data_IF_599296877508
#
_entry.id   IF_599296877508
#
_cell.length_a   1.000
_cell.length_b   1.000
_cell.length_c   1.000
_cell.angle_alpha   90.00
_cell.angle_beta   90.00
_cell.angle_gamma   90.00
#
_symmetry.space_group_name_H-M   'P 1'
#
loop_
_entity.id
_entity.type
_entity.pdbx_description
1 polymer ?
#
# COMPACT_ATOMS: atom_id res chain seq x y z
N UNK A 1 29.54 35.86 -40.49
CA UNK A 1 29.77 35.50 -39.86
C UNK A 1 29.33 36.49 -38.05
N UNK A 2 28.50 36.46 -37.73
CA UNK A 2 28.15 37.30 -36.66
C UNK A 2 28.52 37.67 -35.27
N UNK A 3 30.03 38.56 -35.38
CA UNK A 3 30.38 38.50 -34.60
C UNK A 3 29.85 38.78 -33.12
N UNK A 4 29.81 37.54 -32.13
CA UNK A 4 29.26 37.90 -30.48
C UNK A 4 29.87 39.16 -30.23
N UNK A 5 29.70 39.92 -29.98
CA UNK A 5 30.14 41.33 -29.12
C UNK A 5 29.77 40.98 -27.63
N UNK A 6 30.99 41.21 -27.22
CA UNK A 6 31.19 41.47 -25.34
C UNK A 6 30.81 42.62 -25.24
N UNK A 7 29.21 43.02 -24.33
CA UNK A 7 29.39 44.28 -23.93
C UNK A 7 30.25 44.59 -23.14
N UNK A 8 30.22 45.94 -23.08
CA UNK A 8 31.42 46.41 -22.28
C UNK A 8 30.61 46.96 -20.77
N UNK A 9 29.27 46.70 -20.72
CA UNK A 9 29.02 47.17 -19.16
C UNK A 9 29.52 46.24 -18.42
N UNK A 10 29.72 46.95 -17.05
CA UNK A 10 29.94 45.88 -15.92
C UNK A 10 28.43 44.80 -15.36
N UNK A 11 29.16 43.67 -14.57
CA UNK A 11 28.33 42.95 -15.02
C UNK A 11 26.89 43.07 -14.05
N UNK A 12 27.33 44.12 -12.96
CA UNK A 12 25.99 44.68 -12.26
C UNK A 12 25.10 45.32 -13.00
N UNK A 13 25.91 46.03 -14.17
CA UNK A 13 24.47 46.86 -15.07
C UNK A 13 23.68 45.87 -16.58
N UNK A 14 24.21 44.62 -16.20
CA UNK A 14 23.39 43.48 -16.99
C UNK A 14 22.42 43.27 -16.79
N UNK A 15 21.41 43.72 -17.69
CA UNK A 15 20.15 43.06 -17.21
C UNK A 15 19.92 41.51 -17.10
N UNK A 16 18.90 41.05 -15.29
CA UNK A 16 19.00 40.21 -14.99
C UNK A 16 18.22 39.02 -15.81
N UNK A 17 18.41 37.83 -15.89
CA UNK A 17 18.17 36.44 -17.24
C UNK A 17 17.93 35.00 -16.40
N UNK A 18 16.32 35.06 -15.73
CA UNK A 18 15.96 34.08 -14.96
C UNK A 18 15.67 32.70 -15.77
N UNK A 19 15.33 32.64 -16.97
CA UNK A 19 14.71 31.64 -17.38
C UNK A 19 15.38 31.23 -19.15
N UNK A 20 16.64 30.89 -19.04
CA UNK A 20 17.96 30.42 -19.73
C UNK A 20 17.34 29.49 -20.73
N UNK A 21 17.61 29.48 -22.14
CA UNK A 21 17.19 28.60 -22.91
C UNK A 21 18.65 27.77 -22.59
N UNK A 22 18.06 26.04 -23.38
CA UNK A 22 19.62 25.34 -23.50
C UNK A 22 20.68 25.77 -24.60
N UNK A 23 20.05 26.77 -25.52
CA UNK A 23 21.17 26.77 -26.46
C UNK A 23 21.96 28.31 -25.78
N UNK A 24 21.41 28.86 -24.46
CA UNK A 24 22.15 30.22 -24.07
C UNK A 24 23.53 29.82 -23.66
N UNK A 25 24.56 31.05 -24.03
CA UNK A 25 25.70 30.72 -23.75
C UNK A 25 26.42 31.23 -22.72
N UNK A 26 27.12 30.54 -21.51
CA UNK A 26 28.01 31.02 -20.65
C UNK A 26 29.00 31.60 -21.51
N UNK A 27 29.89 32.58 -20.65
CA UNK A 27 31.05 32.73 -20.76
C UNK A 27 31.89 32.62 -19.21
N UNK A 28 33.06 31.46 -19.95
CA UNK A 28 33.87 30.96 -18.23
C UNK A 28 35.64 31.29 -18.88
N UNK A 29 36.04 31.96 -17.82
CA UNK A 29 37.77 31.62 -18.01
C UNK A 29 38.15 30.70 -17.20
N UNK A 30 38.92 29.69 -18.09
CA UNK A 30 39.61 28.55 -17.34
C UNK A 30 40.63 28.90 -16.97
N UNK A 31 41.59 29.64 -17.42
CA UNK A 31 42.65 30.18 -16.29
C UNK A 31 43.94 30.60 -17.78
N UNK A 32 43.14 30.12 -18.82
CA UNK A 32 43.74 29.90 -20.18
C UNK A 32 43.15 30.81 -21.23
N UNK A 33 42.44 31.40 -21.19
CA UNK A 33 41.22 32.41 -21.84
C UNK A 33 39.87 32.29 -21.41
N UNK A 34 39.22 33.13 -22.32
CA UNK A 34 37.53 33.26 -21.94
C UNK A 34 37.08 32.29 -23.42
N UNK A 35 36.43 31.26 -22.62
CA UNK A 35 35.66 30.31 -23.83
C UNK A 35 34.22 30.40 -23.57
N UNK A 36 33.56 29.78 -24.22
CA UNK A 36 32.09 29.72 -23.73
C UNK A 36 31.46 27.87 -23.72
N UNK A 37 30.36 28.13 -22.88
CA UNK A 37 29.19 26.52 -22.98
C UNK A 37 28.33 27.20 -23.22
N UNK A 38 27.22 26.02 -23.07
CA UNK A 38 25.75 26.27 -23.52
C UNK A 38 25.36 26.11 -21.60
N UNK A 39 24.07 26.56 -21.86
CA UNK A 39 23.68 26.32 -20.46
C UNK A 39 22.55 24.88 -20.00
N UNK A 40 22.93 23.75 -21.17
CA UNK A 40 23.14 22.57 -21.43
C UNK A 40 23.89 22.14 -21.06
N UNK A 41 25.40 22.18 -20.99
CA UNK A 41 26.59 21.64 -20.82
C UNK A 41 26.57 21.82 -19.43
N UNK A 42 26.13 23.39 -19.28
CA UNK A 42 26.45 23.62 -17.18
C UNK A 42 25.25 22.61 -16.70
N UNK A 43 24.39 23.02 -16.92
CA UNK A 43 23.64 21.59 -16.57
C UNK A 43 23.96 20.56 -15.86
N UNK A 44 23.70 19.77 -17.51
CA UNK A 44 24.68 18.47 -16.97
C UNK A 44 25.71 18.03 -16.13
N UNK A 45 26.73 19.16 -16.62
CA UNK A 45 27.78 19.32 -15.42
C UNK A 45 27.58 19.19 -14.29
N UNK A 46 26.65 20.30 -13.62
CA UNK A 46 26.46 20.47 -12.34
C UNK A 46 25.72 19.01 -11.87
N UNK A 47 24.88 18.52 -12.22
CA UNK A 47 24.00 17.23 -11.89
C UNK A 47 24.70 16.02 -11.73
N UNK A 48 26.46 16.09 -12.78
CA UNK A 48 27.26 14.86 -12.93
C UNK A 48 27.54 14.12 -11.70
N UNK A 49 27.37 13.26 -12.23
CA UNK A 49 27.72 12.06 -10.74
C UNK A 49 26.37 11.60 -9.50
N UNK A 50 25.46 13.01 -9.45
CA UNK A 50 24.38 12.83 -8.86
C UNK A 50 23.68 11.44 -9.00
N UNK A 51 23.73 11.32 -10.36
CA UNK A 51 22.74 9.79 -10.78
C UNK A 51 23.45 9.01 -10.08
N UNK A 52 25.11 8.32 -9.71
CA UNK A 52 25.28 7.61 -9.44
C UNK A 52 25.81 7.23 -7.73
N UNK A 53 25.42 8.42 -7.27
CA UNK A 53 24.58 8.74 -5.48
C UNK A 53 23.65 8.64 -5.30
N UNK A 54 22.18 8.55 -6.16
CA UNK A 54 21.27 8.34 -6.20
C UNK A 54 20.90 6.87 -6.85
N UNK A 55 21.75 6.51 -7.25
CA UNK A 55 21.45 4.77 -7.92
C UNK A 55 21.07 3.89 -7.17
N UNK A 56 21.68 3.98 -5.84
CA UNK A 56 21.90 3.01 -5.14
C UNK A 56 20.23 2.88 -4.45
N UNK A 57 19.99 3.99 -4.48
CA UNK A 57 18.21 4.68 -3.73
C UNK A 57 17.23 4.07 -5.31
N UNK A 58 17.29 4.05 -6.31
CA UNK A 58 17.19 3.75 -7.56
C UNK A 58 17.12 2.46 -8.20
N UNK A 59 17.27 1.35 -7.85
CA UNK A 59 16.91 0.14 -7.84
C UNK A 59 15.32 -0.08 -8.12
N UNK A 60 15.19 -0.61 -9.53
CA UNK A 60 13.74 -0.71 -9.93
C UNK A 60 13.60 -1.90 -9.52
N UNK A 61 13.62 -2.49 -7.86
CA UNK A 61 13.23 -3.77 -7.80
C UNK A 61 11.96 -3.27 -6.50
N UNK A 62 11.36 -4.43 -5.87
CA UNK A 62 10.22 -4.25 -4.82
C UNK A 62 10.89 -4.12 -3.34
N UNK A 63 12.55 -4.60 -3.36
CA UNK A 63 13.18 -4.39 -2.33
C UNK A 63 12.95 -2.79 -1.80
N UNK A 64 13.98 -2.18 -2.96
CA UNK A 64 13.81 -0.73 -2.58
C UNK A 64 12.80 -0.01 -3.02
N UNK A 65 11.59 0.33 -3.69
CA UNK A 65 10.49 0.91 -3.54
C UNK A 65 9.80 0.52 -2.31
N UNK A 66 9.57 -0.74 -1.74
CA UNK A 66 9.11 -0.69 0.06
C UNK A 66 9.99 -0.24 0.74
N UNK A 67 11.08 0.68 0.44
CA UNK A 67 11.88 1.56 1.51
C UNK A 67 11.76 3.00 1.74
N UNK A 68 11.24 3.19 0.48
CA UNK A 68 10.58 4.39 0.45
C UNK A 68 8.99 5.04 0.58
N UNK A 69 9.34 5.67 1.44
CA UNK A 69 7.92 6.68 1.72
C UNK A 69 7.39 8.10 0.82
N UNK A 70 6.55 8.18 -0.08
CA UNK A 70 6.65 9.66 -0.78
C UNK A 70 5.06 10.05 -0.87
N UNK A 71 3.82 9.45 -0.60
CA UNK A 71 2.74 9.50 -0.62
C UNK A 71 2.13 10.91 -1.32
N UNK A 72 2.42 10.62 -2.54
CA UNK A 72 1.97 11.66 -4.08
C UNK A 72 0.90 11.07 -4.63
N UNK A 73 -0.02 12.26 -4.66
CA UNK A 73 -1.07 11.48 -5.56
C UNK A 73 -0.81 11.39 -7.04
N UNK A 74 -1.30 10.05 -7.82
CA UNK A 74 -1.28 9.74 -8.71
C UNK A 74 -2.15 9.92 -10.03
N UNK A 75 -3.10 10.80 -9.48
CA UNK A 75 -3.86 11.53 -10.78
C UNK A 75 -5.69 10.34 -10.10
N UNK A 76 -6.17 10.02 -10.93
CA UNK A 76 -7.96 10.11 -10.67
C UNK A 76 -7.99 8.29 -11.45
N UNK A 77 -7.02 7.68 -12.07
CA UNK A 77 -6.75 6.46 -12.56
C UNK A 77 -5.41 6.03 -12.77
N UNK A 78 -5.10 4.79 -12.54
CA UNK A 78 -3.59 4.15 -13.53
C UNK A 78 -3.80 3.98 -14.42
N UNK A 79 -2.46 4.65 -15.30
CA UNK A 79 -2.42 4.55 -16.40
C UNK A 79 -1.65 3.65 -16.75
N UNK A 80 -1.56 2.86 -18.14
CA UNK A 80 -1.24 2.22 -18.55
C UNK A 80 0.29 2.11 -18.36
N UNK A 81 1.28 2.99 -18.41
CA UNK A 81 2.54 2.76 -18.44
C UNK A 81 2.71 2.57 -16.47
N UNK A 82 2.25 2.76 -15.87
CA UNK A 82 2.08 2.45 -14.38
C UNK A 82 1.75 0.65 -14.49
N UNK A 83 0.87 0.77 -14.71
CA UNK A 83 0.29 -1.07 -15.27
C UNK A 83 1.50 -2.03 -15.77
N UNK A 84 1.89 -1.32 -16.54
CA UNK A 84 3.44 -2.28 -17.29
C UNK A 84 4.52 -2.08 -16.64
N UNK A 85 4.58 -1.06 -15.57
CA UNK A 85 5.59 -0.99 -14.38
C UNK A 85 5.61 -2.20 -13.53
N UNK A 86 4.52 -2.56 -13.10
CA UNK A 86 3.67 -2.58 -11.97
C UNK A 86 3.94 -4.47 -12.67
N UNK A 87 3.71 -4.85 -13.58
CA UNK A 87 3.62 -5.95 -14.09
C UNK A 87 5.13 -6.42 -14.53
N UNK A 88 5.88 -5.51 -15.10
CA UNK A 88 7.59 -5.84 -15.39
C UNK A 88 8.02 -5.15 -13.95
N UNK A 89 7.91 -5.55 -12.86
CA UNK A 89 8.18 -5.63 -11.34
C UNK A 89 9.31 -4.21 -11.09
N UNK A 90 9.10 -3.94 -12.08
CA UNK A 90 10.28 -1.93 -12.18
C UNK A 90 9.56 -1.04 -11.22
N UNK A 91 8.37 -1.09 -11.21
CA UNK A 91 8.07 -0.14 -10.35
C UNK A 91 8.34 1.35 -10.54
N UNK A 92 8.66 1.79 -12.01
CA UNK A 92 8.95 3.17 -11.97
C UNK A 92 8.09 4.08 -12.00
N UNK A 93 8.60 5.04 -11.15
CA UNK A 93 7.86 6.64 -10.40
C UNK A 93 6.59 5.79 -9.45
N UNK A 94 6.45 4.95 -9.08
CA UNK A 94 5.73 4.39 -8.22
C UNK A 94 6.20 4.07 -6.54
N UNK A 95 5.89 4.24 -5.47
CA UNK A 95 6.79 4.79 -4.12
C UNK A 95 5.21 3.87 -3.19
N UNK A 96 5.63 3.77 -1.83
CA UNK A 96 4.88 3.86 -0.92
C UNK A 96 4.27 4.87 -0.05
N UNK A 97 2.85 4.57 -0.23
CA UNK A 97 2.52 5.86 0.24
C UNK A 97 1.84 6.35 -0.90
N UNK A 98 2.06 6.46 -2.21
CA UNK A 98 1.29 7.02 -3.14
C UNK A 98 0.26 6.64 -3.51
N UNK A 99 -0.64 7.04 -4.26
CA UNK A 99 -1.93 6.89 -4.10
C UNK A 99 -2.83 7.63 -5.26
N UNK A 100 -3.89 6.82 -5.63
CA UNK A 100 -4.74 7.26 -7.07
C UNK A 100 -6.13 7.68 -6.31
N UNK A 101 -6.98 8.80 -6.84
CA UNK A 101 -8.11 9.25 -5.99
C UNK A 101 -9.40 8.73 -7.19
N UNK A 102 -10.08 7.47 -7.19
CA UNK A 102 -11.12 6.99 -7.74
C UNK A 102 -12.55 6.73 -6.99
N UNK A 103 -13.32 7.69 -7.73
CA UNK A 103 -14.91 7.02 -7.41
C UNK A 103 -14.72 7.75 -6.31
N UNK A 104 -14.12 9.34 -5.42
CA UNK A 104 -13.84 9.79 -4.09
C UNK A 104 -13.37 9.08 -3.50
N UNK A 105 -12.55 7.98 -3.56
CA UNK A 105 -11.85 7.09 -2.73
C UNK A 105 -10.40 7.58 -2.91
N UNK A 106 -9.70 7.04 -2.01
CA UNK A 106 -7.73 7.61 -2.46
C UNK A 106 -7.70 5.80 -2.02
N UNK A 107 -6.95 5.45 -2.81
CA UNK A 107 -6.77 4.03 -2.80
C UNK A 107 -5.02 3.77 -2.67
N UNK A 108 -4.00 3.57 -1.54
CA UNK A 108 -2.77 3.79 -1.17
C UNK A 108 -2.22 2.92 -1.43
N UNK A 109 -0.82 2.81 -2.27
CA UNK A 109 0.36 1.82 -2.36
C UNK A 109 1.01 1.43 -1.03
N UNK A 110 0.40 -0.09 -0.95
CA UNK A 110 0.60 -0.33 0.87
C UNK A 110 2.18 -1.11 1.01
N UNK A 111 2.31 -1.73 -0.15
CA UNK A 111 3.71 -2.97 -0.71
C UNK A 111 3.59 -3.03 -1.95
N UNK A 112 5.02 -3.31 -2.45
CA UNK A 112 5.46 -4.04 -4.19
C UNK A 112 6.12 -5.83 -3.70
N UNK A 113 5.57 -6.46 -4.12
CA UNK A 113 5.74 -8.09 -4.18
C UNK A 113 5.65 -8.44 -2.87
N UNK A 114 4.50 -8.36 -1.94
CA UNK A 114 4.29 -8.69 -0.52
C UNK A 114 3.98 -10.24 -0.87
N UNK A 115 3.38 -10.57 -2.04
CA UNK A 115 2.63 -11.79 -2.03
C UNK A 115 3.27 -13.31 -2.75
N UNK A 116 4.39 -12.48 -3.57
CA UNK A 116 5.56 -12.73 -4.73
C UNK A 116 6.19 -13.93 -3.88
N UNK A 117 6.24 -15.15 -4.50
CA UNK A 117 7.05 -16.57 -3.70
C UNK A 117 5.93 -17.08 -3.30
N UNK A 118 4.74 -16.64 -3.15
CA UNK A 118 4.12 -16.84 -1.98
C UNK A 118 3.01 -18.06 -2.20
N UNK A 119 2.01 -18.93 -1.30
CA UNK A 119 0.85 -19.47 -1.84
C UNK A 119 0.69 -20.62 -1.62
N UNK A 120 0.11 -22.08 -1.63
CA UNK A 120 -0.10 -23.58 -2.24
C UNK A 120 0.23 -23.19 -3.24
N UNK A 121 -0.28 -22.31 -4.69
CA UNK A 121 0.27 -22.37 -5.60
C UNK A 121 1.24 -20.87 -6.06
N UNK A 122 2.14 -21.08 -6.16
CA UNK A 122 3.18 -19.70 -6.42
C UNK A 122 2.66 -18.77 -6.99
N UNK A 123 2.51 -17.17 -6.28
CA UNK A 123 2.43 -16.03 -6.95
C UNK A 123 3.43 -15.79 -7.80
N UNK A 124 3.81 -15.32 -8.68
CA UNK A 124 4.98 -15.25 -10.05
C UNK A 124 4.84 -13.98 -10.56
N UNK A 125 3.35 -13.44 -10.29
CA UNK A 125 3.07 -12.19 -10.65
C UNK A 125 3.17 -11.19 -10.18
N UNK A 126 4.36 -9.65 -10.86
CA UNK A 126 4.52 -8.62 -9.88
C UNK A 126 3.23 -7.67 -9.38
N UNK A 127 3.14 -7.55 -8.38
CA UNK A 127 1.70 -6.67 -8.15
C UNK A 127 2.45 -5.62 -6.84
N UNK A 128 1.56 -4.74 -6.37
CA UNK A 128 1.19 -3.61 -5.63
C UNK A 128 -0.07 -4.31 -4.91
N UNK A 129 0.23 -4.00 -3.67
CA UNK A 129 -0.89 -4.15 -2.63
C UNK A 129 -1.39 -2.54 -2.29
N UNK A 130 -2.62 -2.63 -2.67
CA UNK A 130 -3.27 -1.39 -2.35
C UNK A 130 -4.18 -1.21 -1.04
N UNK A 131 -4.56 -0.17 -0.31
CA UNK A 131 -5.23 0.01 0.98
C UNK A 131 -5.76 1.19 0.58
N UNK A 132 -7.32 1.41 0.98
CA UNK A 132 -8.03 2.92 0.81
C UNK A 132 -7.65 3.28 1.96
N UNK A 133 -7.83 4.98 2.01
CA UNK A 133 -7.16 5.59 3.45
C UNK A 133 -8.19 5.32 4.08
N UNK A 134 -9.71 5.26 4.39
CA UNK A 134 -11.10 5.51 4.67
C UNK A 134 -11.75 3.97 4.53
N UNK A 135 -13.00 3.46 5.58
CA UNK A 135 -13.42 2.64 5.51
C UNK A 135 -14.36 2.49 4.26
N UNK A 136 -14.55 1.62 3.58
CA UNK A 136 -15.57 1.52 1.95
C UNK A 136 -17.33 1.97 2.95
N UNK A 137 -17.12 1.16 3.82
CA UNK A 137 -18.81 1.15 4.51
C UNK A 137 -18.80 0.32 5.79
N UNK A 138 -19.55 0.36 6.58
CA UNK A 138 -19.60 -0.80 7.60
C UNK A 138 -20.72 -2.22 7.58
N UNK A 139 -19.65 -3.03 8.32
CA UNK A 139 -20.33 -4.06 8.34
C UNK A 139 -20.47 -5.24 9.14
N UNK A 140 -20.78 -5.95 9.69
CA UNK A 140 -20.91 -6.94 10.77
C UNK A 140 -20.27 -7.82 10.37
N UNK A 141 -19.39 -8.81 11.82
CA UNK A 141 -19.01 -9.85 11.32
C UNK A 141 -19.74 -11.44 10.95
N UNK A 142 -20.57 -11.34 11.72
CA UNK A 142 -21.76 -12.58 11.68
C UNK A 142 -22.88 -11.14 11.99
N UNK A 143 -24.23 -11.30 10.59
CA UNK A 143 -25.02 -10.71 10.86
C UNK A 143 -26.32 -10.92 11.52
N UNK A 144 -26.53 -9.59 12.07
CA UNK A 144 -27.74 -9.69 13.19
C UNK A 144 -29.40 -9.14 12.32
N UNK A 145 -29.91 -9.12 12.96
CA UNK A 145 -31.68 -8.91 12.71
C UNK A 145 -31.74 -6.91 12.74
N UNK A 146 -30.76 -6.46 13.94
CA UNK A 146 -30.93 -5.20 14.08
C UNK A 146 -30.21 -4.80 13.14
N UNK A 147 -28.65 -5.24 12.53
CA UNK A 147 -27.64 -4.87 11.72
C UNK A 147 -26.72 -3.91 12.90
N UNK A 148 -26.70 -4.37 14.70
CA UNK A 148 -25.72 -3.92 15.51
C UNK A 148 -25.56 -4.87 16.37
N UNK A 149 -24.99 -4.50 17.46
CA UNK A 149 -24.34 -5.74 18.15
C UNK A 149 -25.75 -6.12 18.68
N UNK A 150 -25.63 -7.51 19.23
CA UNK A 150 -26.39 -8.30 20.01
C UNK A 150 -26.10 -9.46 20.67
N UNK A 151 -26.63 -9.60 22.25
CA UNK A 151 -25.69 -10.35 23.45
C UNK A 151 -25.66 -11.76 23.00
N UNK A 152 -25.36 -12.40 23.27
CA UNK A 152 -25.29 -13.60 23.43
C UNK A 152 -25.15 -14.72 22.45
N UNK A 153 -25.82 -15.62 21.49
CA UNK A 153 -25.63 -16.55 20.43
C UNK A 153 -25.12 -15.48 19.13
N UNK A 154 -25.70 -14.22 19.36
CA UNK A 154 -25.42 -13.64 17.96
C UNK A 154 -24.38 -13.11 17.65
N UNK A 155 -23.32 -13.61 18.55
CA UNK A 155 -21.63 -13.69 18.56
C UNK A 155 -21.00 -14.79 18.64
N UNK A 156 -20.53 -15.11 17.20
CA UNK A 156 -20.00 -16.01 16.34
C UNK A 156 -18.61 -15.87 15.87
N UNK A 157 -17.90 -16.81 16.26
CA UNK A 157 -16.88 -16.82 15.25
C UNK A 157 -17.06 -18.39 14.33
N UNK A 158 -17.96 -19.31 14.75
CA UNK A 158 -17.77 -20.62 14.19
C UNK A 158 -17.39 -20.73 12.56
N UNK A 159 -16.49 -21.50 12.15
CA UNK A 159 -16.10 -21.34 10.59
C UNK A 159 -14.69 -20.52 10.26
N UNK A 160 -14.48 -19.95 11.51
CA UNK A 160 -13.32 -18.79 11.34
C UNK A 160 -14.28 -17.46 10.72
N UNK A 161 -12.83 -16.71 10.10
CA UNK A 161 -13.35 -15.76 8.99
C UNK A 161 -13.57 -16.39 7.62
N UNK A 162 -13.33 -17.18 7.14
CA UNK A 162 -14.08 -17.88 5.97
C UNK A 162 -15.68 -18.27 5.75
N UNK A 163 -16.13 -18.85 7.48
CA UNK A 163 -17.22 -18.82 8.05
C UNK A 163 -18.25 -17.54 7.91
N UNK A 164 -17.41 -16.63 8.31
CA UNK A 164 -18.18 -15.11 8.67
C UNK A 164 -18.75 -14.93 7.04
N UNK A 165 -19.98 -14.19 8.22
CA UNK A 165 -20.71 -13.49 7.07
C UNK A 165 -20.11 -11.93 6.03
N UNK A 166 -18.76 -11.72 7.20
CA UNK A 166 -18.19 -10.58 6.70
C UNK A 166 -17.34 -11.28 4.98
N UNK A 167 -16.85 -12.69 5.22
CA UNK A 167 -16.46 -13.27 4.25
C UNK A 167 -17.68 -13.66 2.91
N UNK A 168 -18.39 -14.61 3.54
CA UNK A 168 -19.58 -14.98 2.32
C UNK A 168 -20.06 -13.68 1.93
N UNK A 169 -20.71 -12.70 1.86
CA UNK A 169 -21.34 -11.70 1.46
C UNK A 169 -21.08 -10.38 1.94
N UNK A 170 -20.62 -9.84 3.19
CA UNK A 170 -20.52 -8.37 3.15
C UNK A 170 -19.04 -7.84 2.82
N UNK A 171 -18.10 -8.24 1.83
CA UNK A 171 -17.10 -8.12 1.00
C UNK A 171 -17.39 -8.14 -0.44
N UNK A 172 -18.61 -8.52 -0.80
CA UNK A 172 -18.99 -8.75 -2.45
C UNK A 172 -18.85 -6.62 -2.41
N UNK A 173 -19.95 -6.22 -1.89
CA UNK A 173 -19.38 -4.51 -1.40
C UNK A 173 -18.19 -3.98 -2.27
N UNK A 174 -17.54 -4.24 -1.35
CA UNK A 174 -16.06 -3.86 -1.57
C UNK A 174 -15.23 -4.46 -2.79
N UNK A 175 -15.29 -5.81 -3.08
CA UNK A 175 -15.12 -6.45 -4.72
C UNK A 175 -15.58 -5.88 -5.32
N UNK A 176 -16.87 -5.68 -5.94
CA UNK A 176 -17.75 -4.67 -6.71
C UNK A 176 -17.18 -3.30 -6.84
N UNK A 177 -16.91 -2.26 -5.60
CA UNK A 177 -16.25 -1.07 -5.98
C UNK A 177 -15.03 -1.06 -6.33
N UNK A 178 -13.73 -1.95 -5.81
CA UNK A 178 -12.57 -2.36 -6.13
C UNK A 178 -12.41 -2.44 -7.51
N UNK A 179 -13.36 -3.51 -8.34
CA UNK A 179 -13.05 -4.07 -9.56
C UNK A 179 -13.92 -2.59 -10.28
N UNK A 180 -14.67 -2.17 -9.78
CA UNK A 180 -14.88 -1.21 -10.91
C UNK A 180 -13.95 -0.35 -10.86
N UNK A 181 -12.68 0.34 -9.99
CA UNK A 181 -12.07 1.10 -9.93
C UNK A 181 -10.62 1.00 -10.60
N UNK A 182 -10.08 -0.46 -10.57
CA UNK A 182 -9.23 -1.21 -11.64
C UNK A 182 -9.93 -2.22 -12.15
N UNK A 183 -10.60 -2.21 -12.80
CA UNK A 183 -11.36 -3.13 -14.03
C UNK A 183 -10.27 -3.95 -14.78
N UNK A 184 -10.14 -5.30 -14.44
CA UNK A 184 -9.43 -6.29 -15.37
C UNK A 184 -8.12 -6.17 -14.69
N UNK A 185 -7.70 -5.65 -13.40
CA UNK A 185 -6.66 -5.24 -12.85
C UNK A 185 -6.47 -6.04 -11.81
N UNK A 186 -7.34 -6.54 -11.02
CA UNK A 186 -7.07 -6.98 -9.56
C UNK A 186 -6.90 -8.08 -9.48
N UNK A 187 -5.68 -8.49 -8.84
CA UNK A 187 -4.60 -9.36 -9.11
C UNK A 187 -5.63 -10.81 -8.10
N UNK A 188 -5.72 -11.95 -8.90
CA UNK A 188 -6.01 -12.63 -8.00
C UNK A 188 -5.12 -14.14 -7.12
N UNK A 189 -4.80 -14.01 -6.16
CA UNK A 189 -3.87 -14.68 -5.68
C UNK A 189 -3.96 -15.61 -4.05
N UNK A 190 -3.10 -16.74 -4.01
CA UNK A 190 -3.25 -17.68 -2.96
C UNK A 190 -2.89 -17.12 -1.13
N UNK A 191 -4.14 -16.45 -0.44
CA UNK A 191 -3.98 -16.77 0.87
C UNK A 191 -4.41 -17.99 1.63
N UNK A 192 -3.72 -18.11 2.62
CA UNK A 192 -4.33 -19.24 3.93
C UNK A 192 -5.13 -18.08 5.07
N UNK A 193 -6.81 -18.78 5.25
CA UNK A 193 -7.44 -18.58 5.96
C UNK A 193 -7.94 -18.79 6.76
N UNK A 194 -8.47 -18.52 8.26
CA UNK A 194 -8.95 -19.37 9.41
C UNK A 194 -10.17 -19.78 9.00
N UNK A 195 -10.75 -21.01 8.83
CA UNK A 195 -12.05 -21.79 8.61
C UNK A 195 -12.47 -22.49 9.38
N UNK A 196 -12.28 -22.97 10.87
CA UNK A 196 -12.71 -23.30 11.77
C UNK A 196 -12.45 -23.10 13.08
N UNK A 197 -12.79 -22.76 14.35
CA UNK A 197 -12.72 -22.46 15.72
C UNK A 197 -12.80 -23.26 16.60
N UNK A 198 -11.96 -23.63 18.13
CA UNK A 198 -12.79 -24.41 18.27
C UNK A 198 -11.93 -23.72 19.97
N UNK A 199 -12.80 -23.70 20.96
CA UNK A 199 -12.42 -23.50 22.14
C UNK A 199 -11.63 -21.81 22.35
N UNK A 200 -12.26 -21.43 21.08
CA UNK A 200 -12.42 -19.82 21.62
C UNK A 200 -11.18 -19.13 20.25
N UNK A 201 -10.35 -20.25 20.00
CA UNK A 201 -9.24 -20.15 19.51
C UNK A 201 -9.19 -20.76 17.66
N UNK A 202 -8.76 -19.90 16.72
CA UNK A 202 -8.34 -20.77 15.20
C UNK A 202 -7.96 -21.81 15.45
N UNK A 203 -8.03 -23.00 15.12
CA UNK A 203 -8.33 -24.77 15.10
C UNK A 203 -7.85 -25.41 13.74
N UNK A 204 -8.36 -24.34 12.68
CA UNK A 204 -7.78 -24.94 11.09
C UNK A 204 -8.19 -23.95 10.19
N UNK A 205 -7.45 -24.12 9.44
CA UNK A 205 -7.36 -23.20 8.11
C UNK A 205 -7.38 -23.81 6.43
N UNK A 206 -7.85 -23.20 5.61
CA UNK A 206 -7.85 -23.44 4.40
C UNK A 206 -7.35 -22.41 3.51
N UNK A 207 -6.44 -22.86 2.13
CA UNK A 207 -5.91 -22.26 1.43
C UNK A 207 -7.15 -21.69 0.26
N UNK A 208 -7.19 -20.52 -0.29
CA UNK A 208 -8.34 -19.69 0.04
C UNK A 208 -7.77 -18.57 -1.46
N UNK A 209 -8.65 -18.54 -2.52
CA UNK A 209 -8.70 -17.83 -3.65
C UNK A 209 -8.99 -16.76 -2.77
N UNK A 210 -8.28 -15.40 -3.21
CA UNK A 210 -7.78 -13.80 -3.10
C UNK A 210 -7.73 -12.55 -3.63
N UNK A 211 -8.49 -11.77 -3.79
CA UNK A 211 -8.96 -10.56 -4.53
C UNK A 211 -9.29 -9.70 -3.54
N UNK A 212 -10.40 -9.45 -2.86
CA UNK A 212 -10.19 -8.62 -2.33
C UNK A 212 -9.95 -8.57 -0.50
N UNK A 213 -9.60 -8.87 0.56
CA UNK A 213 -9.97 -9.04 1.66
C UNK A 213 -9.23 -8.57 3.05
N UNK A 214 -9.98 -8.62 4.24
CA UNK A 214 -9.77 -7.92 5.21
C UNK A 214 -8.29 -7.76 5.76
N UNK A 215 -7.50 -7.00 6.46
CA UNK A 215 -6.17 -7.27 6.28
C UNK A 215 -6.35 -8.10 7.95
N UNK A 216 -5.28 -8.54 8.38
CA UNK A 216 -4.98 -8.68 9.62
C UNK A 216 -3.62 -7.94 10.49
N UNK A 217 -3.78 -8.38 11.55
CA UNK A 217 -3.04 -7.93 12.66
C UNK A 217 -1.52 -7.95 12.19
N UNK A 218 -0.74 -9.25 11.73
CA UNK A 218 0.63 -9.11 10.96
C UNK A 218 0.66 -8.02 9.84
N UNK A 219 -0.40 -7.58 8.97
CA UNK A 219 -0.15 -6.45 8.10
C UNK A 219 -0.26 -5.09 8.56
N UNK A 220 -0.33 -5.00 9.66
CA UNK A 220 -1.96 -3.83 9.96
C UNK A 220 -0.35 -3.34 11.13
N UNK A 221 0.34 -4.17 12.59
CA UNK A 221 1.02 -4.15 13.42
C UNK A 221 2.28 -4.71 13.60
N UNK A 222 2.54 -5.44 12.58
CA UNK A 222 3.80 -6.69 12.73
C UNK A 222 3.72 -7.61 13.31
N UNK A 223 2.83 -8.08 14.17
CA UNK A 223 2.64 -8.95 14.67
C UNK A 223 1.04 -9.54 14.72
N UNK A 224 0.59 -10.81 15.59
CA UNK A 224 -0.62 -10.57 16.15
C UNK A 224 -0.83 -10.18 17.90
N UNK A 225 -1.06 -9.09 17.75
CA UNK A 225 -1.50 -8.10 19.36
C UNK A 225 -2.52 -9.37 20.15
N UNK A 226 -3.47 -9.78 19.44
CA UNK A 226 -4.43 -10.25 20.42
C UNK A 226 -5.19 -11.45 19.79
N UNK A 227 -3.99 -12.27 19.13
CA UNK A 227 -3.91 -13.79 18.09
C UNK A 227 -3.79 -14.52 19.14
N UNK A 228 -4.87 -15.23 19.55
CA UNK A 228 -4.25 -16.54 20.84
C UNK A 228 -2.96 -17.04 20.63
N UNK A 229 -2.58 -16.70 22.31
CA UNK A 229 -1.23 -17.41 22.77
C UNK A 229 -1.53 -19.16 22.69
N UNK A 230 -0.66 -19.62 22.03
CA UNK A 230 -0.17 -21.20 22.40
C UNK A 230 0.05 -21.19 24.03
N UNK A 231 -0.72 -22.20 24.44
CA UNK A 231 -0.73 -23.02 25.81
C UNK A 231 0.08 -24.07 25.75
N UNK A 232 0.51 -24.45 24.67
CA UNK A 232 1.67 -25.71 25.21
C UNK A 232 1.05 -26.51 24.42
N UNK A 233 -0.29 -26.65 24.28
CA UNK A 233 -1.41 -27.98 24.47
C UNK A 233 -1.58 -28.43 22.62
N UNK A 234 -1.34 -27.85 21.86
CA UNK A 234 -1.43 -27.45 20.95
C UNK A 234 -1.23 -26.49 20.26
N UNK A 235 -0.66 -26.13 18.46
CA UNK A 235 -0.40 -25.15 18.04
C UNK A 235 -1.82 -24.56 17.52
N UNK A 236 -2.30 -22.69 17.61
CA UNK A 236 -3.35 -22.60 16.90
C UNK A 236 -3.31 -22.50 15.54
N UNK A 237 -3.99 -22.27 14.68
CA UNK A 237 -4.19 -22.53 13.52
C UNK A 237 -3.98 -20.91 12.99
N UNK A 238 -2.87 -20.14 13.43
CA UNK A 238 -2.63 -18.78 13.35
C UNK A 238 -1.67 -18.36 12.31
N UNK A 239 -1.10 -19.74 10.98
CA UNK A 239 -0.69 -19.60 10.13
C UNK A 239 -1.16 -18.35 8.88
N UNK A 240 -0.16 -18.04 8.44
CA UNK A 240 -0.60 -16.84 7.18
C UNK A 240 0.45 -16.73 6.03
N UNK A 241 -0.06 -16.01 5.22
CA UNK A 241 1.00 -16.05 4.40
C UNK A 241 1.76 -14.35 4.10
N UNK A 242 0.91 -13.71 5.10
CA UNK A 242 1.42 -11.99 5.48
C UNK A 242 2.39 -11.98 5.74
N UNK A 243 3.57 -11.88 5.41
CA UNK A 243 5.18 -11.94 6.09
C UNK A 243 5.45 -11.19 6.85
N UNK A 244 5.37 -10.14 7.20
CA UNK A 244 4.99 -8.86 7.89
C UNK A 244 4.41 -7.82 8.23
N UNK A 245 4.42 -6.68 8.77
CA UNK A 245 4.01 -5.42 8.55
C UNK A 245 3.78 -4.44 7.06
N UNK A 246 2.52 -4.20 6.97
CA UNK A 246 2.99 -3.40 5.40
C UNK A 246 3.65 -2.19 5.59
N UNK A 247 4.97 -2.03 4.39
CA UNK A 247 5.71 -1.04 4.44
C UNK A 247 5.19 0.01 4.70
N UNK A 248 3.87 0.39 4.09
CA UNK A 248 2.82 1.58 4.30
C UNK A 248 2.54 1.94 5.96
N UNK A 249 2.69 0.97 6.61
CA UNK A 249 2.02 1.57 7.97
C UNK A 249 3.31 1.98 8.93
N UNK A 250 5.05 0.73 8.60
CA UNK A 250 6.09 0.97 8.49
C UNK A 250 6.16 2.34 8.85
N UNK A 251 5.94 2.73 7.35
CA UNK A 251 6.75 4.41 7.48
C UNK A 251 5.67 5.21 7.31
N UNK A 252 4.14 5.52 7.56
CA UNK A 252 3.05 6.09 8.10
C UNK A 252 2.29 5.47 8.82
N UNK A 253 2.68 5.65 10.27
CA UNK A 253 1.77 4.91 11.01
C UNK A 253 0.59 5.51 11.60
N UNK A 254 0.59 6.65 11.39
CA UNK A 254 -0.81 7.73 11.04
C UNK A 254 -1.92 6.95 9.76
N UNK A 255 -1.46 6.23 9.03
CA UNK A 255 -2.51 5.44 8.41
C UNK A 255 -3.08 4.25 8.75
N UNK A 256 -2.65 3.78 10.07
CA UNK A 256 -2.86 2.56 10.66
C UNK A 256 -4.60 3.37 11.03
N UNK A 257 -4.06 4.45 12.15
CA UNK A 257 -5.49 5.08 12.60
C UNK A 257 -6.08 6.32 12.19
N UNK A 258 -6.84 6.54 11.62
CA UNK A 258 -7.90 7.78 11.23
C UNK A 258 -9.06 8.01 11.45
N UNK A 259 -8.74 7.86 13.40
CA UNK A 259 -10.50 7.73 14.06
C UNK A 259 -11.67 7.19 13.59
N UNK A 260 -11.49 6.18 12.63
CA UNK A 260 -12.41 5.22 12.58
C UNK A 260 -11.92 3.53 13.38
N UNK A 261 -13.18 2.74 13.65
CA UNK A 261 -12.77 1.31 13.67
C UNK A 261 -12.64 0.43 12.38
N UNK A 262 -12.05 -0.26 12.26
CA UNK A 262 -12.48 -1.02 11.22
C UNK A 262 -12.02 -2.19 11.44
N UNK A 263 -12.51 -3.51 10.76
CA UNK A 263 -12.68 -4.74 11.19
C UNK A 263 -10.94 -4.99 10.48
N UNK A 264 -10.51 -5.97 11.33
CA UNK A 264 -9.72 -7.05 10.86
C UNK A 264 -10.00 -8.46 10.74
N UNK A 265 -9.18 -9.83 10.15
CA UNK A 265 -10.05 -10.99 10.10
C UNK A 265 -9.71 -11.99 11.05
N UNK A 266 -8.82 -11.49 11.80
CA UNK A 266 -8.01 -12.45 12.69
C UNK A 266 -9.51 -12.83 13.92
N UNK A 267 -8.95 -14.01 13.81
CA UNK A 267 -10.53 -14.31 15.56
C UNK A 267 -9.57 -14.47 16.35
N UNK A 268 -10.20 -13.84 17.51
CA UNK A 268 -9.37 -14.13 18.65
C UNK A 268 -10.48 -14.50 19.88
N UNK A 269 -11.47 -14.85 19.48
CA UNK A 269 -12.37 -15.26 20.85
C UNK A 269 -13.68 -16.15 20.00
N UNK A 270 -13.98 -17.35 20.91
CA UNK A 270 -15.37 -17.89 20.52
C UNK A 270 -16.40 -16.91 19.96
N UNK A 271 -16.12 -15.05 20.21
CA UNK A 271 -17.20 -14.61 19.52
C UNK A 271 -16.81 -13.26 19.28
N UNK A 272 -15.89 -12.92 18.83
CA UNK A 272 -14.80 -11.79 18.54
C UNK A 272 -13.75 -12.07 17.38
N UNK A 273 -13.69 -10.50 16.77
CA UNK A 273 -12.88 -10.83 15.48
C UNK A 273 -11.56 -9.51 16.27
N UNK A 274 -10.08 -9.15 15.76
CA UNK A 274 -9.62 -8.11 15.70
C UNK A 274 -10.32 -7.21 14.96
N UNK A 275 -9.58 -5.68 15.54
CA UNK A 275 -10.17 -4.65 14.87
C UNK A 275 -9.01 -3.79 15.49
N UNK A 276 -8.82 -2.65 14.49
CA UNK A 276 -8.18 -1.20 15.11
C UNK A 276 -8.82 -0.33 15.44
N UNK A 277 -8.90 -0.04 16.95
CA UNK A 277 -9.59 0.62 17.42
C UNK A 277 -9.73 2.37 17.00
N UNK A 278 -10.76 3.18 17.33
CA UNK A 278 -10.67 4.24 17.01
C UNK A 278 -9.90 5.50 17.63
N UNK A 279 -9.54 4.87 18.97
CA UNK A 279 -8.13 5.55 20.05
C UNK A 279 -7.03 4.91 19.37
N UNK A 280 -6.73 4.44 18.11
CA UNK A 280 -5.44 3.79 17.70
C UNK A 280 -4.83 2.63 18.14
N UNK A 281 -5.42 2.07 19.23
CA UNK A 281 -5.03 0.79 19.69
C UNK A 281 -5.25 -0.55 19.02
N UNK A 282 -4.75 -1.50 18.56
CA UNK A 282 -4.94 -2.86 18.41
C UNK A 282 -6.15 -3.04 19.52
N UNK A 283 -7.14 -4.34 18.81
CA UNK A 283 -8.10 -4.19 20.13
C UNK A 283 -9.18 -5.49 19.01
N UNK A 284 -9.98 -6.16 20.13
CA UNK A 284 -10.77 -6.80 19.49
C UNK A 284 -12.42 -6.35 19.52
N UNK A 285 -13.39 -6.86 19.05
CA UNK A 285 -15.11 -7.13 19.52
C UNK A 285 -15.60 -8.02 18.91
N UNK A 286 -16.95 -8.04 19.26
CA UNK A 286 -17.62 -9.17 18.90
C UNK A 286 -19.03 -9.29 17.59
N UNK A 287 -18.77 -10.67 16.97
CA UNK A 287 -18.91 -10.78 15.86
C UNK A 287 -19.73 -9.76 15.52
N UNK A 288 -21.07 -9.46 15.92
CA UNK A 288 -22.41 -8.47 15.94
C UNK A 288 -22.23 -7.29 16.10
N UNK A 289 -20.90 -7.01 16.30
CA UNK A 289 -20.73 -5.21 15.72
C UNK A 289 -20.70 -4.97 14.57
N UNK A 290 -21.30 -3.35 14.26
CA UNK A 290 -20.84 -2.86 12.83
C UNK A 290 -19.71 -1.61 12.81
N UNK A 291 -18.74 -2.18 12.14
CA UNK A 291 -17.80 -1.47 11.75
C UNK A 291 -16.99 -1.44 10.18
N UNK A 292 -15.88 -0.69 9.73
CA UNK A 292 -15.25 -0.25 9.23
C UNK A 292 -15.04 -1.63 8.40
N UNK A 293 -15.23 -1.86 7.02
CA UNK A 293 -14.75 -2.87 5.81
C UNK A 293 -13.15 -1.76 5.65
N UNK A 294 -12.24 -1.90 5.81
CA UNK A 294 -11.17 -1.74 5.01
C UNK A 294 -9.97 -2.56 4.33
N UNK A 295 -10.05 -3.22 3.05
CA UNK A 295 -9.43 -4.43 2.88
C UNK A 295 -8.20 -4.15 2.20
N UNK A 296 -7.35 -5.27 2.05
CA UNK A 296 -6.83 -4.80 1.30
C UNK A 296 -6.79 -5.84 -0.44
N UNK A 297 -6.11 -5.66 -1.37
CA UNK A 297 -6.20 -6.00 -2.59
C UNK A 297 -4.44 -5.91 -3.23
N UNK A 298 -4.63 -6.57 -4.55
CA UNK A 298 -3.24 -6.42 -5.45
C UNK A 298 -3.88 -6.21 -6.71
N UNK A 299 -2.98 -5.31 -7.12
CA UNK A 299 -2.86 -5.34 -8.77
C UNK A 299 -2.23 -5.72 -9.34
N UNK A 300 -1.59 -5.84 -11.01
CA UNK A 300 -1.23 -6.19 -11.66
C UNK A 300 -1.36 -5.11 -13.20
#
# INVERSE_FOLDING_TARGET
MSAISIETKKVTELTAFTAPTDSCLIPIHDGTGLKKITFANFRAKAVEGTEAKIAPLLFNNAGAHNAIYRGKSLGSTVTTAQYAAIKAGTFDDLYIGDYWTIGGVNYRIAAFDYYLNSGDTNCTTHHVVIVPDTCLYNAQMHNTSSGGWESGAANTTAGGYVGSDMYKSNLEQAKTTIKSAFSGHVLKHRIYLTNAVANGRASGGAWCDSEVDLMCEQMVYGSGIFSPVSDGSNVPANYRVEKSQLPLFQHEPSRICNRATWWLRDVITASGFARVDYNGGANYASASDSYGVRPAFCIS
#
